data_IF_733777743822
#
_entry.id   IF_733777743822
#
_cell.length_a   1.000
_cell.length_b   1.000
_cell.length_c   1.000
_cell.angle_alpha   90.00
_cell.angle_beta   90.00
_cell.angle_gamma   90.00
#
_symmetry.space_group_name_H-M   'P 1'
#
loop_
_entity.id
_entity.type
_entity.pdbx_description
1 polymer ?
#
# COMPACT_ATOMS: atom_id res chain seq x y z
N UNK A 1 -16.22 3.24 -7.80
CA UNK A 1 -14.66 3.32 -8.22
C UNK A 1 -13.89 2.92 -9.45
N UNK A 2 -13.75 1.63 -9.27
CA UNK A 2 -12.92 0.67 -10.33
C UNK A 2 -13.18 0.93 -12.10
N UNK A 3 -14.57 1.15 -11.93
CA UNK A 3 -14.54 1.29 -13.27
C UNK A 3 -14.72 3.04 -13.57
N UNK A 4 -14.40 3.56 -12.73
CA UNK A 4 -13.95 5.44 -13.05
C UNK A 4 -12.14 5.65 -13.16
N UNK A 5 -11.18 4.26 -12.94
CA UNK A 5 -9.95 4.12 -12.16
C UNK A 5 -9.85 3.83 -13.54
N UNK A 6 -10.66 2.70 -14.46
CA UNK A 6 -10.28 1.96 -16.02
C UNK A 6 -10.46 2.87 -16.68
N UNK A 7 -11.45 4.24 -16.52
CA UNK A 7 -11.67 4.85 -17.35
C UNK A 7 -11.01 6.43 -17.54
N UNK A 8 -10.20 6.80 -16.62
CA UNK A 8 -9.44 7.75 -16.44
C UNK A 8 -7.68 7.70 -17.17
N UNK A 9 -7.76 8.22 -18.32
CA UNK A 9 -7.06 8.31 -19.48
C UNK A 9 -5.89 8.44 -18.64
N UNK A 10 -5.31 9.81 -17.94
CA UNK A 10 -4.19 10.08 -17.45
C UNK A 10 -3.73 10.17 -16.33
N UNK A 11 -2.36 9.41 -15.06
CA UNK A 11 -1.91 9.57 -14.06
C UNK A 11 -2.34 9.99 -12.70
N UNK A 12 -2.42 11.55 -13.56
CA UNK A 12 -3.20 13.06 -13.15
C UNK A 12 -5.26 12.50 -12.40
N UNK A 13 -5.56 12.16 -13.73
CA UNK A 13 -7.12 11.43 -14.07
C UNK A 13 -7.10 10.46 -12.65
N UNK A 14 -6.66 9.61 -12.52
CA UNK A 14 -6.63 8.67 -11.72
C UNK A 14 -6.38 9.27 -10.24
N UNK A 15 -5.52 9.62 -10.09
CA UNK A 15 -4.90 10.96 -8.81
C UNK A 15 -6.31 11.32 -8.44
N UNK A 16 -7.15 11.46 -9.14
CA UNK A 16 -8.20 12.92 -8.98
C UNK A 16 -9.33 11.62 -8.50
N UNK A 17 -9.47 10.61 -9.10
CA UNK A 17 -10.74 10.03 -8.87
C UNK A 17 -10.55 9.17 -7.24
N UNK A 18 -9.35 9.09 -7.06
CA UNK A 18 -8.81 7.96 -5.99
C UNK A 18 -8.80 9.16 -4.44
N UNK A 19 -8.72 11.19 -5.07
CA UNK A 19 -8.66 11.81 -3.80
C UNK A 19 -10.27 12.01 -3.46
N UNK A 20 -11.05 12.10 -4.80
CA UNK A 20 -12.49 12.14 -4.45
C UNK A 20 -13.73 11.28 -3.97
N UNK A 21 -12.45 10.24 -3.89
CA UNK A 21 -12.80 8.96 -3.34
C UNK A 21 -12.07 8.58 -1.43
N UNK A 22 -11.47 9.70 -1.53
CA UNK A 22 -10.51 9.27 0.12
C UNK A 22 -11.61 8.74 0.99
N UNK A 23 -12.79 9.13 1.69
CA UNK A 23 -13.48 8.69 2.57
C UNK A 23 -14.06 7.21 2.03
N UNK A 24 -14.28 7.06 0.74
CA UNK A 24 -14.65 5.67 0.39
C UNK A 24 -13.61 4.83 1.15
N UNK A 25 -12.39 5.17 0.00
CA UNK A 25 -11.29 4.06 0.38
C UNK A 25 -10.55 3.96 1.77
N UNK A 26 -11.16 5.04 2.58
CA UNK A 26 -10.62 4.48 4.17
C UNK A 26 -11.19 4.08 4.69
N UNK A 27 -12.96 3.90 4.72
CA UNK A 27 -13.89 2.79 4.94
C UNK A 27 -13.23 1.31 4.72
N UNK A 28 -13.03 1.42 3.25
CA UNK A 28 -12.68 0.30 2.81
C UNK A 28 -11.76 -0.42 3.28
N UNK A 29 -10.28 0.52 3.61
CA UNK A 29 -9.48 -0.02 4.42
C UNK A 29 -9.55 -0.13 5.94
N UNK A 30 -10.60 0.31 6.61
CA UNK A 30 -11.21 0.21 8.15
C UNK A 30 -11.73 -1.15 7.68
N UNK A 31 -12.65 -1.61 6.85
CA UNK A 31 -13.25 -2.88 7.11
C UNK A 31 -12.12 -3.79 6.41
N UNK A 32 -11.37 -3.69 5.97
CA UNK A 32 -10.31 -4.79 5.58
C UNK A 32 -9.70 -4.99 6.95
N UNK A 33 -8.92 -3.88 7.55
CA UNK A 33 -8.25 -3.97 8.71
C UNK A 33 -9.33 -4.84 9.87
N UNK A 34 -10.87 -4.84 9.93
CA UNK A 34 -11.26 -5.38 10.63
C UNK A 34 -11.19 -6.61 11.07
N UNK A 35 -11.34 -7.68 9.70
CA UNK A 35 -11.21 -8.33 9.25
C UNK A 35 -10.02 -9.52 9.43
N UNK A 36 -8.34 -8.49 9.30
CA UNK A 36 -7.49 -8.50 9.84
C UNK A 36 -7.30 -9.36 11.10
N UNK A 37 -7.29 -10.25 11.19
CA UNK A 37 -7.35 -10.74 13.11
C UNK A 37 -6.07 -11.94 13.70
N UNK A 38 -5.42 -11.95 12.93
CA UNK A 38 -3.83 -13.23 13.10
C UNK A 38 -3.10 -12.27 14.42
N UNK A 39 -3.43 -13.17 15.41
CA UNK A 39 -2.75 -12.72 16.53
C UNK A 39 -1.23 -11.77 16.32
N UNK A 40 -0.24 -12.30 15.70
CA UNK A 40 1.09 -12.08 15.21
C UNK A 40 0.66 -10.27 14.18
N UNK A 41 -0.71 -10.21 13.48
CA UNK A 41 -0.59 -8.73 12.88
C UNK A 41 -0.97 -7.69 14.02
N UNK A 42 -1.72 -7.91 14.98
CA UNK A 42 -2.35 -7.18 16.16
C UNK A 42 -1.54 -5.59 16.19
N UNK A 43 -0.46 -5.42 16.46
CA UNK A 43 -0.07 -4.39 16.39
C UNK A 43 -0.01 -3.34 15.30
N UNK A 44 0.26 -3.70 14.00
CA UNK A 44 0.20 -3.50 12.94
C UNK A 44 -1.00 -3.17 12.86
N UNK A 45 -2.07 -3.81 13.13
CA UNK A 45 -3.24 -3.46 12.62
C UNK A 45 -3.61 -2.07 13.07
N UNK A 46 -3.76 -2.13 14.72
CA UNK A 46 -3.66 -0.31 15.40
C UNK A 46 -3.05 0.16 15.08
N UNK A 47 -1.98 0.30 14.55
CA UNK A 47 -0.93 1.15 13.95
C UNK A 47 -1.74 1.54 12.40
N UNK A 48 -2.26 0.88 11.87
CA UNK A 48 -2.59 0.80 10.66
C UNK A 48 -4.35 2.36 10.68
N UNK A 49 -4.97 1.59 11.90
CA UNK A 49 -5.89 1.79 11.99
C UNK A 49 -5.96 3.47 12.54
N UNK A 50 -4.82 3.90 13.21
CA UNK A 50 -4.25 5.14 13.82
C UNK A 50 -3.99 5.77 12.49
N UNK A 51 -3.16 5.19 11.52
CA UNK A 51 -2.59 5.98 10.47
C UNK A 51 -4.26 6.44 9.28
N UNK A 52 -5.08 5.42 9.59
CA UNK A 52 -6.54 5.96 8.89
C UNK A 52 -7.27 7.23 9.64
N UNK A 53 -7.33 7.05 10.85
CA UNK A 53 -7.88 8.11 11.86
C UNK A 53 -7.01 9.41 11.65
N UNK A 54 -5.76 9.32 11.67
CA UNK A 54 -4.40 10.94 11.82
C UNK A 54 -4.83 11.16 10.34
N UNK A 55 -5.39 10.38 9.04
CA UNK A 55 -5.10 10.88 7.68
C UNK A 55 -7.14 11.79 7.83
N UNK A 56 -7.97 11.05 8.62
CA UNK A 56 -9.49 11.96 8.58
C UNK A 56 -9.55 12.87 9.06
N UNK A 57 -8.35 13.59 10.22
CA UNK A 57 -8.27 14.21 11.00
C UNK A 57 -7.62 15.10 10.03
N UNK A 58 -7.09 15.13 8.84
CA UNK A 58 -6.25 15.97 8.53
C UNK A 58 -4.46 16.35 8.27
N UNK A 59 -4.30 14.91 9.40
CA UNK A 59 -2.69 14.83 9.73
C UNK A 59 -1.98 14.29 8.96
N UNK A 60 -2.18 14.22 7.63
CA UNK A 60 -2.19 13.22 6.53
C UNK A 60 -0.14 13.21 5.90
N UNK A 61 0.23 13.74 6.78
CA UNK A 61 2.38 13.59 6.75
C UNK A 61 2.62 13.01 8.09
N UNK A 62 1.35 12.88 9.13
CA UNK A 62 1.99 11.89 10.12
C UNK A 62 1.48 10.62 9.70
N UNK A 63 -0.22 10.52 8.88
CA UNK A 63 -0.70 9.12 8.40
C UNK A 63 0.34 8.71 7.35
N UNK A 64 0.86 9.23 6.34
CA UNK A 64 1.85 8.48 5.61
C UNK A 64 3.23 8.07 6.55
N UNK A 65 4.00 8.90 7.22
CA UNK A 65 4.71 8.25 7.81
C UNK A 65 4.31 7.04 8.92
N UNK A 66 3.25 6.92 9.19
CA UNK A 66 3.09 6.09 10.04
C UNK A 66 2.65 4.50 9.09
N UNK A 67 1.61 4.67 8.41
CA UNK A 67 1.70 3.87 7.45
C UNK A 67 2.96 3.33 6.98
N UNK A 68 3.57 4.16 6.59
CA UNK A 68 4.53 3.60 5.64
C UNK A 68 5.52 2.88 6.56
N UNK A 69 5.55 3.24 7.96
CA UNK A 69 5.98 2.42 8.66
C UNK A 69 5.66 1.05 8.96
N UNK A 70 4.30 1.01 9.35
CA UNK A 70 3.48 -0.37 8.89
C UNK A 70 3.62 -1.51 7.78
N UNK A 71 3.56 -0.76 6.60
CA UNK A 71 4.23 -1.65 5.23
C UNK A 71 5.60 -1.85 5.80
N UNK A 72 6.61 -1.08 5.98
CA UNK A 72 7.58 -1.57 6.22
C UNK A 72 8.05 -2.76 7.18
N UNK A 73 7.74 -2.47 8.42
CA UNK A 73 7.93 -3.91 9.58
C UNK A 73 6.74 -5.51 9.10
N UNK A 74 5.83 -4.49 8.27
CA UNK A 74 4.99 -5.85 7.60
C UNK A 74 5.43 -6.67 6.83
N UNK A 75 6.73 -6.50 6.12
CA UNK A 75 7.05 -6.53 4.86
C UNK A 75 8.30 -7.12 5.68
N UNK A 76 9.22 -6.58 6.36
CA UNK A 76 10.78 -6.92 6.71
C UNK A 76 11.14 -8.19 7.69
N UNK A 77 9.77 -8.08 8.73
CA UNK A 77 9.29 -9.31 9.55
C UNK A 77 8.73 -10.19 9.09
N UNK A 78 7.96 -9.67 8.73
CA UNK A 78 6.71 -11.05 8.27
C UNK A 78 6.24 -11.39 6.70
N UNK A 79 7.55 -11.19 5.75
CA UNK A 79 7.91 -11.99 4.55
C UNK A 79 9.63 -12.06 4.35
N UNK A 80 9.56 -13.63 4.52
CA UNK A 80 11.05 -14.56 4.04
C UNK A 80 11.84 -13.40 3.50
N UNK A 81 12.93 -13.04 3.22
CA UNK A 81 14.08 -12.10 2.74
C UNK A 81 12.96 -10.97 2.05
N UNK A 82 12.40 -10.10 3.02
CA UNK A 82 11.91 -8.89 2.69
C UNK A 82 11.17 -8.48 1.29
N UNK A 83 11.64 -6.94 0.88
CA UNK A 83 11.15 -6.48 -0.46
C UNK A 83 11.71 -7.55 -1.68
N UNK A 84 13.21 -7.89 -1.26
CA UNK A 84 14.08 -8.30 -2.45
C UNK A 84 13.43 -9.61 -2.53
N UNK A 85 12.77 -11.14 -1.61
CA UNK A 85 12.01 -12.27 -1.91
C UNK A 85 10.78 -11.74 -2.46
N UNK A 86 10.13 -11.15 -1.99
CA UNK A 86 8.96 -10.54 -2.93
C UNK A 86 8.96 -10.31 -4.35
N UNK A 87 10.43 -9.27 -4.74
CA UNK A 87 10.68 -8.76 -6.49
C UNK A 87 11.11 -10.40 -6.88
N UNK A 88 11.73 -11.27 -6.08
CA UNK A 88 11.96 -12.43 -7.06
C UNK A 88 11.04 -13.25 -7.22
N UNK A 89 10.02 -13.74 -6.41
CA UNK A 89 8.37 -13.96 -6.78
C UNK A 89 7.40 -13.46 -7.42
N UNK A 90 7.49 -12.27 -7.55
CA UNK A 90 6.76 -11.57 -8.47
C UNK A 90 7.33 -12.04 -10.09
N UNK A 91 9.02 -11.97 -9.60
CA UNK A 91 9.66 -12.45 -11.27
C UNK A 91 9.19 -13.50 -11.78
N UNK A 92 9.54 -14.82 -10.59
CA UNK A 92 8.92 -15.99 -11.26
C UNK A 92 7.23 -15.97 -11.65
N UNK A 93 6.53 -15.49 -11.34
CA UNK A 93 5.11 -15.58 -11.90
C UNK A 93 4.91 -15.45 -13.42
N UNK A 94 3.92 -16.61 -13.97
CA UNK A 94 4.23 -16.88 -15.48
C UNK A 94 3.88 -15.29 -16.12
N UNK A 95 3.40 -15.80 -17.66
CA UNK A 95 2.90 -14.52 -17.96
C UNK A 95 1.46 -14.27 -17.65
N UNK A 96 0.45 -13.56 -17.38
CA UNK A 96 -0.65 -13.11 -17.29
C UNK A 96 -1.52 -13.86 -18.75
N UNK A 97 -2.46 -15.11 -18.28
CA UNK A 97 -2.74 -15.60 -18.55
C UNK A 97 -4.66 -15.94 -18.17
N UNK A 98 -5.41 -14.69 -18.60
CA UNK A 98 -7.30 -15.08 -18.25
C UNK A 98 -7.37 -16.33 -18.03
N UNK A 99 -6.77 -17.09 -19.08
CA UNK A 99 -8.25 -18.40 -19.15
C UNK A 99 -7.23 -19.58 -17.86
N UNK A 100 -6.06 -19.19 -17.54
CA UNK A 100 -5.14 -20.17 -16.71
C UNK A 100 -4.67 -19.75 -15.61
N UNK A 101 -4.85 -18.38 -15.43
CA UNK A 101 -4.67 -17.73 -14.15
C UNK A 101 -5.57 -18.14 -12.71
N UNK A 102 -5.07 -18.84 -11.45
CA UNK A 102 -5.85 -18.75 -10.12
C UNK A 102 -5.98 -17.98 -9.18
N UNK A 103 -7.33 -17.81 -8.66
CA UNK A 103 -7.57 -16.82 -7.57
C UNK A 103 -6.31 -15.99 -6.66
N UNK A 104 -5.54 -16.70 -6.54
CA UNK A 104 -3.96 -16.70 -5.45
C UNK A 104 -3.66 -15.85 -6.40
N UNK A 105 -3.09 -16.29 -7.45
CA UNK A 105 -2.09 -15.65 -8.33
C UNK A 105 -2.69 -14.07 -8.93
N UNK A 106 -4.25 -14.58 -8.95
CA UNK A 106 -3.90 -12.80 -9.35
C UNK A 106 -4.72 -12.04 -8.28
N UNK A 107 -5.17 -12.35 -7.19
CA UNK A 107 -4.74 -11.76 -6.00
C UNK A 107 -2.78 -11.13 -5.27
N UNK A 108 -2.04 -12.13 -5.33
CA UNK A 108 -0.90 -11.72 -5.20
C UNK A 108 -0.68 -11.02 -6.10
N UNK A 109 -0.71 -10.43 -7.15
CA UNK A 109 -0.61 -9.91 -8.76
C UNK A 109 -1.46 -8.35 -8.14
N UNK A 110 -2.32 -8.22 -7.47
CA UNK A 110 -2.96 -7.32 -7.34
C UNK A 110 -2.52 -6.60 -5.68
N UNK A 111 -1.97 -7.53 -5.01
CA UNK A 111 -1.33 -7.34 -3.79
C UNK A 111 -0.20 -6.23 -3.72
N UNK A 112 0.43 -6.98 -4.40
CA UNK A 112 1.76 -6.37 -5.20
C UNK A 112 1.75 -5.53 -6.05
N UNK A 113 1.38 -5.29 -6.66
CA UNK A 113 1.55 -4.57 -7.88
C UNK A 113 1.61 -2.84 -7.56
N UNK A 114 1.46 -2.02 -6.21
CA UNK A 114 1.76 -1.36 -5.77
C UNK A 114 3.00 -1.26 -4.65
N UNK A 115 3.72 -2.56 -4.21
CA UNK A 115 4.40 -2.31 -3.42
C UNK A 115 6.05 -2.00 -3.83
N UNK A 116 6.29 -2.64 -4.96
CA UNK A 116 7.91 -2.80 -5.52
C UNK A 116 7.88 -1.16 -5.94
N UNK A 117 7.39 -0.52 -6.55
CA UNK A 117 7.23 1.10 -7.13
C UNK A 117 7.52 1.77 -5.90
N UNK A 118 6.60 1.23 -4.50
CA UNK A 118 7.20 2.13 -3.64
C UNK A 118 8.48 1.98 -2.98
N UNK A 119 8.69 0.75 -2.92
CA UNK A 119 10.41 0.91 -2.25
C UNK A 119 11.47 0.78 -3.78
N UNK A 120 10.92 1.81 -4.85
CA UNK A 120 12.23 2.26 -5.68
C UNK A 120 12.60 3.18 -5.02
N UNK A 121 14.05 3.49 -5.18
CA UNK A 121 15.07 4.33 -4.67
C UNK A 121 14.66 5.65 -4.77
N UNK A 122 14.99 6.77 -3.73
CA UNK A 122 14.31 8.13 -3.76
C UNK A 122 15.87 8.97 -4.64
N UNK A 123 15.39 9.80 -5.18
CA UNK A 123 16.29 10.61 -6.16
C UNK A 123 16.17 12.31 -4.91
N UNK A 124 16.92 12.11 -3.82
CA UNK A 124 16.71 13.11 -3.25
C UNK A 124 17.54 14.57 -4.01
N UNK A 125 17.98 14.42 -5.18
CA UNK A 125 18.34 15.95 -6.11
C UNK A 125 16.99 16.09 -6.84
N UNK A 126 16.05 15.59 -7.72
CA UNK A 126 15.13 15.88 -8.16
C UNK A 126 13.51 15.98 -7.04
N UNK A 127 13.75 15.96 -5.78
CA UNK A 127 12.96 15.60 -4.69
C UNK A 127 11.38 15.26 -5.39
N UNK A 128 11.47 14.10 -5.70
CA UNK A 128 10.23 13.39 -6.68
C UNK A 128 8.97 13.37 -5.58
N UNK A 129 7.79 13.88 -6.88
CA UNK A 129 6.78 14.01 -5.46
C UNK A 129 6.02 12.42 -5.67
N UNK A 130 6.38 11.19 -6.32
CA UNK A 130 5.94 10.38 -6.25
C UNK A 130 5.97 9.79 -4.51
N UNK A 131 4.71 8.69 -4.15
CA UNK A 131 4.96 7.95 -3.25
C UNK A 131 6.71 7.17 -3.25
N UNK A 132 7.20 7.37 -2.05
CA UNK A 132 8.41 6.61 -1.84
C UNK A 132 8.74 6.05 -0.73
N UNK A 133 8.80 4.65 -0.33
CA UNK A 133 8.81 4.07 0.99
C UNK A 133 10.28 5.14 1.94
N UNK A 134 11.75 4.80 0.96
CA UNK A 134 13.11 5.50 1.24
C UNK A 134 13.30 7.01 1.43
N UNK A 135 12.26 7.63 0.45
CA UNK A 135 11.84 8.78 0.48
C UNK A 135 11.28 9.30 1.96
N UNK A 136 10.25 8.69 2.17
CA UNK A 136 9.08 9.13 3.84
C UNK A 136 10.61 8.85 4.58
N UNK A 137 10.93 7.63 4.47
CA UNK A 137 11.57 7.48 5.76
C UNK A 137 13.10 8.78 6.01
N UNK A 138 13.75 8.85 4.77
CA UNK A 138 14.96 9.80 4.53
C UNK A 138 14.87 11.29 4.04
N UNK A 139 13.82 11.44 3.33
CA UNK A 139 13.80 12.89 3.25
C UNK A 139 12.39 13.47 3.42
N UNK A 140 12.69 14.20 4.62
CA UNK A 140 11.36 15.14 5.40
C UNK A 140 10.75 16.17 4.33
N UNK A 141 10.13 16.40 2.86
CA UNK A 141 9.88 17.10 2.15
C UNK A 141 7.85 16.96 1.77
N UNK A 142 7.85 18.26 1.59
CA UNK A 142 6.46 19.12 1.17
C UNK A 142 6.16 18.03 0.33
N UNK A 143 6.78 18.08 -1.21
CA UNK A 143 6.54 17.22 -2.05
C UNK A 143 6.22 16.07 -2.20
N UNK A 144 6.87 15.45 -1.12
CA UNK A 144 6.66 13.88 -1.00
C UNK A 144 5.60 13.63 0.47
N UNK A 145 5.07 14.41 0.83
CA UNK A 145 4.37 14.56 2.40
C UNK A 145 3.11 15.11 1.91
N UNK A 146 2.02 14.12 0.70
CA UNK A 146 0.91 14.57 0.50
C UNK A 146 -0.53 13.74 0.82
N UNK A 147 -1.17 14.70 1.00
CA UNK A 147 -2.80 14.02 0.93
C UNK A 147 -3.03 12.80 0.40
N UNK A 148 -2.76 12.58 -1.15
CA UNK A 148 -2.62 11.51 -1.73
C UNK A 148 -1.67 10.45 -1.50
N UNK A 149 0.08 10.74 -0.78
CA UNK A 149 0.68 9.89 -1.05
C UNK A 149 0.15 9.02 0.62
N UNK A 150 -0.35 9.90 1.01
CA UNK A 150 -0.77 9.37 2.70
C UNK A 150 -1.73 8.58 2.53
N UNK A 151 -2.79 8.44 1.13
CA UNK A 151 -3.46 7.78 0.94
C UNK A 151 -3.24 6.07 0.96
N UNK A 152 -2.29 6.75 -0.44
CA UNK A 152 -1.80 5.42 -1.13
C UNK A 152 -0.72 4.58 -0.13
N UNK A 153 -0.17 5.15 0.76
CA UNK A 153 1.00 4.06 2.20
C UNK A 153 0.11 3.65 2.71
N UNK A 154 -1.48 4.35 3.44
CA UNK A 154 -2.45 3.47 4.35
C UNK A 154 -2.90 2.30 3.01
N UNK A 155 -3.69 2.61 2.04
CA UNK A 155 -3.86 1.13 1.05
C UNK A 155 -2.88 0.59 1.16
N UNK A 156 -1.60 0.41 0.38
CA UNK A 156 -0.57 -0.46 0.55
C UNK A 156 -0.29 -1.23 1.63
N UNK A 157 -0.11 -0.50 3.12
CA UNK A 157 -0.17 -1.45 4.88
C UNK A 157 -1.45 -2.09 4.89
N UNK A 158 -2.70 -1.86 4.66
CA UNK A 158 -3.46 -2.55 4.87
C UNK A 158 -3.98 -3.51 3.91
N UNK A 159 -3.56 -3.65 2.39
CA UNK A 159 -3.73 -4.87 1.43
C UNK A 159 -2.38 -5.82 1.57
N UNK A 160 -1.55 -5.39 2.29
CA UNK A 160 -0.16 -6.39 2.26
C UNK A 160 -0.57 -7.08 4.26
N UNK A 161 -1.31 -5.84 4.94
CA UNK A 161 -1.30 -6.98 6.22
C UNK A 161 -2.54 -7.76 6.07
N UNK A 162 -3.76 -7.49 4.83
CA UNK A 162 -4.79 -8.53 4.51
C UNK A 162 -4.14 -9.81 3.90
N UNK A 163 -3.09 -9.40 3.05
CA UNK A 163 -2.47 -10.52 2.26
C UNK A 163 -2.21 -11.37 3.28
N UNK A 164 -1.29 -10.67 4.24
CA UNK A 164 -0.19 -12.06 5.16
C UNK A 164 -1.02 -12.79 5.95
N UNK A 165 -2.18 -11.56 6.78
CA UNK A 165 -3.28 -12.61 7.06
C UNK A 165 -4.04 -13.87 6.28
N UNK A 166 -4.29 -13.72 5.16
CA UNK A 166 -4.77 -14.98 4.66
C UNK A 166 -3.84 -15.61 3.96
N UNK A 167 -2.98 -15.51 4.01
CA UNK A 167 -1.71 -16.50 3.55
C UNK A 167 -0.68 -17.62 5.24
N UNK A 168 -1.53 -16.55 5.93
CA UNK A 168 -0.90 -17.58 7.61
C UNK A 168 -2.03 -18.45 8.19
N UNK A 169 -3.65 -18.45 7.80
CA UNK A 169 -4.51 -18.64 8.46
C UNK A 169 -4.84 -20.52 7.31
N UNK A 170 -3.86 -20.50 6.01
CA UNK A 170 -4.34 -21.77 5.43
C UNK A 170 -2.78 -22.57 5.85
#
# INVERSE_FOLDING_TARGET
MLRLLLAADTADDRARVLTEHVATILDDCVASLTETTHEDLTELVEFAREAVDTHRVGRTRAAQALATNVLDTGLEQHHVGGVKALRAEIKRLPDFDEDTVSLLEMRLRMVTAGIPPAYNGYDYRKRSPRFSRTGTAHAVNAALYTPGNSLLAISLATVWLRWLHETWTD
#
